data_IF_553433024645
#
_entry.id   IF_553433024645
#
_cell.length_a   1.000
_cell.length_b   1.000
_cell.length_c   1.000
_cell.angle_alpha   90.00
_cell.angle_beta   90.00
_cell.angle_gamma   90.00
#
_symmetry.space_group_name_H-M   'P 1'
#
loop_
_entity.id
_entity.type
_entity.pdbx_description
1 polymer ?
#
# COMPACT_ATOMS: atom_id res chain seq x y z
N UNK A 1 21.71 2.28 32.93
CA UNK A 1 21.70 3.91 31.72
C UNK A 1 21.27 3.15 30.32
N UNK A 2 19.70 3.85 29.95
CA UNK A 2 19.06 3.85 28.62
C UNK A 2 18.57 5.21 28.80
N UNK A 3 18.79 5.20 27.48
CA UNK A 3 17.79 7.16 26.72
C UNK A 3 16.51 6.27 26.17
N UNK A 4 15.59 7.23 26.62
CA UNK A 4 14.29 7.08 26.45
C UNK A 4 14.27 7.67 25.00
N UNK A 5 12.62 8.06 24.30
CA UNK A 5 12.48 8.71 23.25
C UNK A 5 12.18 10.14 23.19
N UNK A 6 12.87 11.07 22.94
CA UNK A 6 13.15 12.84 23.43
C UNK A 6 13.84 12.91 24.40
N UNK A 7 15.11 12.40 24.58
CA UNK A 7 16.32 12.46 25.21
C UNK A 7 16.43 12.27 26.36
N UNK A 8 15.63 11.67 27.15
CA UNK A 8 15.76 11.64 28.32
C UNK A 8 16.73 10.47 28.39
N UNK A 9 17.64 10.68 29.88
CA UNK A 9 18.66 9.99 30.35
C UNK A 9 18.20 9.40 31.26
N UNK A 10 17.65 8.33 31.59
CA UNK A 10 17.58 7.10 32.89
C UNK A 10 19.05 6.91 33.41
N UNK A 11 18.87 7.68 34.43
CA UNK A 11 20.45 7.03 35.29
C UNK A 11 20.28 6.42 36.95
N UNK A 12 20.88 5.65 37.35
CA UNK A 12 20.93 5.35 38.94
C UNK A 12 20.35 6.92 39.80
N UNK A 13 19.62 6.67 40.88
CA UNK A 13 19.37 7.97 41.80
C UNK A 13 18.16 7.64 42.60
N UNK A 14 18.20 8.35 43.59
CA UNK A 14 17.35 8.52 44.50
C UNK A 14 15.87 9.09 44.37
N UNK A 15 14.83 8.34 44.87
CA UNK A 15 13.06 9.07 44.42
C UNK A 15 12.75 8.73 45.98
N UNK A 16 12.42 10.09 46.34
CA UNK A 16 11.47 10.12 48.22
C UNK A 16 12.54 9.34 48.61
N UNK A 17 13.96 9.42 48.57
CA UNK A 17 14.62 9.39 49.95
C UNK A 17 15.30 7.55 49.55
N UNK A 18 14.31 7.14 48.44
CA UNK A 18 14.98 5.14 48.13
C UNK A 18 15.58 4.99 46.74
N UNK A 19 16.58 4.27 46.82
CA UNK A 19 17.23 3.81 45.61
C UNK A 19 16.54 3.29 44.49
N UNK A 20 16.75 4.18 43.57
CA UNK A 20 16.27 3.65 42.04
C UNK A 20 17.07 3.63 41.36
N UNK A 21 17.21 2.05 40.37
CA UNK A 21 17.97 1.83 40.11
C UNK A 21 17.61 1.96 38.16
N UNK A 22 16.26 2.68 38.09
CA UNK A 22 15.98 2.45 36.61
C UNK A 22 14.14 2.80 37.02
N UNK A 23 13.84 3.23 35.45
CA UNK A 23 12.15 3.59 35.49
C UNK A 23 11.71 2.40 34.91
N UNK A 24 10.19 1.97 35.46
CA UNK A 24 9.13 1.59 34.40
C UNK A 24 8.72 2.47 33.84
N UNK A 25 8.50 1.98 32.36
CA UNK A 25 7.87 2.85 31.66
C UNK A 25 6.67 2.66 31.22
N UNK A 26 5.56 3.40 30.46
CA UNK A 26 4.41 3.35 30.14
C UNK A 26 4.67 2.88 28.34
N UNK A 27 4.23 2.67 27.65
CA UNK A 27 4.07 2.51 26.18
C UNK A 27 4.55 3.87 25.50
N UNK A 28 3.69 5.02 25.89
CA UNK A 28 3.99 6.46 25.72
C UNK A 28 5.22 6.73 25.73
N UNK A 29 5.73 6.67 26.88
CA UNK A 29 7.22 7.04 27.45
C UNK A 29 8.31 6.19 26.54
N UNK A 30 7.75 5.37 25.62
CA UNK A 30 8.66 4.50 24.53
C UNK A 30 8.35 5.00 23.58
N UNK A 31 7.55 5.74 23.15
CA UNK A 31 7.69 6.30 21.54
C UNK A 31 6.88 5.79 20.75
N UNK A 32 5.92 4.89 21.89
CA UNK A 32 4.81 3.42 20.96
C UNK A 32 3.37 4.08 20.92
N UNK A 33 2.13 3.28 20.71
CA UNK A 33 1.45 3.46 21.02
C UNK A 33 -0.04 2.56 20.82
N UNK A 34 -0.84 2.35 20.80
CA UNK A 34 -1.96 1.04 21.10
C UNK A 34 -2.04 0.71 19.81
N UNK A 35 -1.90 1.23 18.55
CA UNK A 35 -1.77 0.68 17.34
C UNK A 35 -0.16 -0.06 17.55
N UNK A 36 0.57 0.59 17.65
CA UNK A 36 1.69 -0.71 17.51
C UNK A 36 1.35 -2.12 18.81
N UNK A 37 0.44 -2.10 20.16
CA UNK A 37 0.49 -2.95 21.18
C UNK A 37 -0.55 -2.49 21.78
N UNK A 38 -1.92 -3.24 20.66
CA UNK A 38 -3.43 -3.32 20.97
C UNK A 38 -3.60 -3.92 22.66
N UNK A 39 -2.96 -4.73 23.26
CA UNK A 39 -3.04 -5.20 24.31
C UNK A 39 -2.27 -4.49 25.28
N UNK A 40 -1.64 -2.88 25.39
CA UNK A 40 -1.02 -2.70 26.03
C UNK A 40 -1.98 -1.48 26.34
N UNK A 41 -2.06 -0.94 28.09
CA UNK A 41 -2.81 0.18 28.41
C UNK A 41 -2.35 1.07 28.35
N UNK A 42 -3.73 2.05 28.04
CA UNK A 42 -2.70 3.70 27.90
C UNK A 42 -2.35 4.58 28.69
N UNK A 43 -2.79 4.35 29.93
CA UNK A 43 -2.30 5.02 31.37
C UNK A 43 -1.60 4.02 32.01
N UNK A 44 -0.34 4.10 32.26
CA UNK A 44 0.14 2.87 33.11
C UNK A 44 1.24 2.47 32.57
N UNK A 45 2.44 1.39 33.46
CA UNK A 45 3.47 0.76 33.32
C UNK A 45 2.92 -0.10 31.99
N UNK A 46 3.98 -0.52 31.11
CA UNK A 46 3.91 -1.45 29.81
C UNK A 46 4.25 -2.51 30.30
N UNK A 47 3.04 -3.63 30.65
CA UNK A 47 3.14 -5.13 30.74
C UNK A 47 3.53 -5.54 29.32
N UNK A 48 4.73 -6.25 29.44
CA UNK A 48 4.37 -7.23 28.52
C UNK A 48 3.91 -8.73 27.81
N UNK A 49 3.68 -8.86 26.89
CA UNK A 49 3.15 -9.56 26.70
C UNK A 49 3.84 -11.14 26.09
N UNK A 50 5.10 -10.16 25.68
CA UNK A 50 6.37 -11.28 24.75
C UNK A 50 7.38 -11.67 25.68
N UNK A 51 7.76 -13.21 25.45
CA UNK A 51 8.55 -14.01 25.94
C UNK A 51 9.84 -13.12 25.94
N UNK A 52 10.22 -12.65 27.90
CA UNK A 52 11.22 -12.20 27.87
C UNK A 52 11.42 -12.03 29.48
N UNK A 53 12.82 -11.51 29.73
CA UNK A 53 13.92 -12.01 31.02
C UNK A 53 14.34 -10.74 31.38
N UNK A 54 14.72 -10.08 33.05
CA UNK A 54 14.89 -9.16 33.18
C UNK A 54 16.31 -9.28 32.81
N UNK A 55 16.30 -8.10 32.07
CA UNK A 55 17.98 -8.22 31.57
C UNK A 55 18.45 -7.88 29.88
N UNK A 56 17.11 -8.72 29.27
CA UNK A 56 16.96 -8.70 27.89
C UNK A 56 16.53 -7.21 27.34
N UNK A 57 17.35 -6.93 26.08
CA UNK A 57 16.97 -5.99 25.49
C UNK A 57 15.60 -5.33 24.70
N UNK A 58 14.80 -4.28 25.27
CA UNK A 58 13.29 -4.35 24.78
C UNK A 58 13.56 -4.07 23.21
N UNK A 59 14.49 -3.66 22.79
CA UNK A 59 14.29 -3.55 21.15
C UNK A 59 14.16 -4.94 20.77
N UNK A 60 15.07 -5.65 20.84
CA UNK A 60 14.88 -7.28 20.32
C UNK A 60 13.68 -7.88 20.85
N UNK A 61 13.26 -7.97 21.67
CA UNK A 61 11.69 -8.15 22.75
C UNK A 61 10.74 -8.43 21.89
N UNK A 62 10.78 -6.65 21.84
CA UNK A 62 9.41 -5.84 20.63
C UNK A 62 9.85 -6.22 19.43
N UNK A 63 10.44 -6.34 18.82
CA UNK A 63 11.03 -6.38 17.33
C UNK A 63 11.30 -5.29 16.92
N UNK A 64 12.31 -4.45 17.21
CA UNK A 64 12.54 -3.11 17.13
C UNK A 64 14.24 -2.65 16.24
N UNK A 65 14.26 -3.88 16.15
CA UNK A 65 15.84 -3.64 16.29
C UNK A 65 16.37 -4.41 14.55
N UNK A 66 15.19 -3.70 13.73
CA UNK A 66 15.47 -4.49 12.28
C UNK A 66 16.27 -3.29 11.83
N UNK A 67 16.44 -4.16 10.78
CA UNK A 67 17.34 -2.97 9.77
C UNK A 67 16.61 -2.27 8.48
N UNK A 68 16.34 -0.96 8.57
CA UNK A 68 15.45 -0.71 7.04
C UNK A 68 16.66 0.36 6.18
N UNK A 69 16.56 -0.30 5.41
CA UNK A 69 17.27 0.48 4.08
C UNK A 69 16.25 1.73 3.23
N UNK A 70 16.62 2.58 2.93
CA UNK A 70 15.85 3.70 2.46
C UNK A 70 16.54 3.98 0.81
N UNK A 71 15.37 3.83 -0.14
CA UNK A 71 16.19 3.69 -1.60
C UNK A 71 15.65 5.19 -1.82
N UNK A 72 16.33 6.17 -2.19
CA UNK A 72 16.22 7.08 -3.56
C UNK A 72 16.10 6.73 -4.56
N UNK A 73 14.45 6.74 -5.28
CA UNK A 73 13.79 5.92 -6.66
C UNK A 73 13.94 7.13 -7.56
N UNK A 74 14.37 7.37 -8.47
CA UNK A 74 13.86 7.86 -9.41
C UNK A 74 13.04 7.83 -10.21
N UNK A 75 12.12 9.19 -10.77
CA UNK A 75 11.18 8.88 -11.24
C UNK A 75 10.60 8.52 -12.79
N UNK A 76 11.69 7.55 -13.10
CA UNK A 76 11.28 7.11 -14.20
C UNK A 76 11.77 5.05 -13.98
N UNK A 77 11.46 4.86 -12.82
CA UNK A 77 11.52 3.75 -11.94
C UNK A 77 10.36 3.54 -11.37
N UNK A 78 9.22 3.62 -11.44
CA UNK A 78 7.81 3.41 -10.75
C UNK A 78 7.82 1.36 -10.06
N UNK A 79 7.98 1.18 -11.04
CA UNK A 79 8.51 -0.30 -10.91
C UNK A 79 8.96 -0.56 -9.33
N UNK A 80 9.86 0.03 -8.67
CA UNK A 80 11.29 -0.20 -7.84
C UNK A 80 10.02 0.66 -6.47
N UNK A 81 9.01 1.61 -6.29
CA UNK A 81 8.54 1.82 -5.74
C UNK A 81 7.36 0.74 -4.75
N UNK A 82 8.23 -0.65 -5.21
CA UNK A 82 7.74 -1.80 -4.74
C UNK A 82 8.46 -2.53 -4.04
N UNK A 83 8.14 -3.78 -3.18
CA UNK A 83 9.33 -4.25 -2.63
C UNK A 83 9.05 -5.40 -3.36
N UNK A 84 8.06 -5.66 -4.36
CA UNK A 84 8.94 -6.67 -5.27
C UNK A 84 9.50 -6.02 -6.18
N UNK A 85 9.16 -5.02 -6.86
CA UNK A 85 10.28 -4.23 -7.93
C UNK A 85 11.88 -4.81 -7.37
N UNK A 86 12.11 -3.89 -6.05
CA UNK A 86 13.46 -4.26 -4.99
C UNK A 86 13.86 -5.09 -4.97
N UNK A 87 12.93 -6.21 -4.80
CA UNK A 87 13.78 -7.67 -5.26
C UNK A 87 13.84 -7.80 -6.29
N UNK A 88 13.06 -7.49 -7.40
CA UNK A 88 13.86 -7.94 -8.71
C UNK A 88 15.35 -7.47 -9.12
N UNK A 89 15.29 -6.05 -8.75
CA UNK A 89 16.75 -5.73 -9.29
C UNK A 89 17.74 -6.29 -8.26
N UNK A 90 17.54 -6.58 -6.95
CA UNK A 90 19.00 -7.26 -5.75
C UNK A 90 18.91 -8.46 -6.31
N UNK A 91 17.60 -9.15 -6.78
CA UNK A 91 17.98 -10.76 -7.39
C UNK A 91 18.28 -10.33 -8.77
N UNK A 92 18.79 -9.34 -9.41
CA UNK A 92 19.91 -9.14 -10.38
C UNK A 92 20.77 -9.09 -10.23
N UNK A 93 21.07 -8.42 -9.76
CA UNK A 93 22.42 -7.62 -8.92
C UNK A 93 23.24 -8.78 -8.16
N UNK A 94 22.67 -9.09 -7.27
CA UNK A 94 23.60 -10.32 -6.58
C UNK A 94 23.19 -12.22 -7.11
N UNK A 95 22.55 -12.22 -8.58
CA UNK A 95 22.65 -13.08 -9.02
C UNK A 95 21.70 -14.25 -8.43
N UNK A 96 20.77 -13.97 -7.89
CA UNK A 96 19.92 -14.70 -7.37
C UNK A 96 18.27 -15.02 -7.83
N UNK A 97 17.44 -16.19 -7.85
CA UNK A 97 16.25 -16.17 -8.34
C UNK A 97 15.54 -15.39 -7.90
N UNK A 98 14.94 -14.27 -8.74
CA UNK A 98 13.50 -13.78 -7.64
C UNK A 98 12.45 -15.33 -7.59
N UNK A 99 11.66 -14.62 -6.39
CA UNK A 99 10.70 -15.91 -6.47
C UNK A 99 9.80 -15.02 -6.35
N UNK A 100 8.44 -15.23 -6.91
CA UNK A 100 6.88 -14.63 -7.04
C UNK A 100 6.01 -15.53 -6.38
N UNK A 101 5.47 -14.92 -5.65
CA UNK A 101 4.20 -15.01 -4.62
C UNK A 101 2.91 -14.76 -5.94
N UNK A 102 2.26 -15.76 -5.76
CA UNK A 102 0.95 -15.69 -7.17
C UNK A 102 -0.28 -15.44 -6.01
N UNK A 103 -1.01 -14.55 -5.55
CA UNK A 103 -1.90 -14.74 -4.52
C UNK A 103 -2.96 -15.52 -5.17
N UNK A 104 -3.52 -16.48 -3.99
CA UNK A 104 -4.65 -17.61 -3.90
C UNK A 104 -5.41 -17.29 -3.41
N UNK A 105 -6.80 -17.04 -4.05
CA UNK A 105 -8.28 -16.80 -3.00
C UNK A 105 -9.05 -18.00 -3.28
N UNK A 106 -9.21 -18.55 -2.37
CA UNK A 106 -10.02 -19.80 -2.39
C UNK A 106 -11.64 -19.34 -2.43
N UNK A 107 -11.96 -18.52 -2.08
CA UNK A 107 -13.48 -17.50 -1.76
C UNK A 107 -14.30 -17.97 -1.35
N UNK A 108 -15.15 -17.88 -0.47
CA UNK A 108 -16.57 -18.46 0.08
C UNK A 108 -17.56 -18.52 -0.52
N UNK A 109 -18.64 -19.24 0.41
CA UNK A 109 -19.74 -20.17 0.38
C UNK A 109 -20.96 -18.53 -0.33
N UNK A 110 -20.09 -17.51 0.83
CA UNK A 110 -21.49 -16.55 0.59
C UNK A 110 -22.20 -15.63 0.02
N UNK A 111 -21.34 -16.21 -1.81
CA UNK A 111 -22.46 -15.39 -2.64
C UNK A 111 -21.85 -14.64 -3.37
N UNK A 112 -21.85 -13.85 -4.51
CA UNK A 112 -21.62 -13.40 -5.89
C UNK A 112 -21.60 -11.47 -5.61
N UNK A 113 -20.34 -11.34 -5.48
CA UNK A 113 -20.45 -9.78 -5.46
C UNK A 113 -21.18 -9.00 -6.75
N UNK A 114 -20.95 -9.92 -7.62
CA UNK A 114 -22.23 -9.16 -8.64
C UNK A 114 -23.48 -8.82 -8.65
N UNK A 115 -24.73 -9.70 -7.45
CA UNK A 115 -25.77 -9.26 -6.93
C UNK A 115 -25.76 -8.13 -6.13
N UNK A 116 -24.24 -7.63 -5.59
CA UNK A 116 -24.57 -6.91 -4.58
C UNK A 116 -23.95 -5.49 -5.04
N UNK A 117 -22.81 -5.09 -5.93
CA UNK A 117 -22.00 -4.00 -6.49
C UNK A 117 -21.91 -3.80 -7.96
N UNK A 118 -22.48 -2.67 -8.44
CA UNK A 118 -21.99 -2.39 -10.02
C UNK A 118 -20.94 -1.34 -10.07
N UNK A 119 -20.31 -1.42 -11.19
CA UNK A 119 -19.00 -0.28 -10.72
C UNK A 119 -19.39 0.35 -12.73
N UNK A 120 -19.36 1.51 -12.91
CA UNK A 120 -19.11 2.32 -13.75
C UNK A 120 -18.19 3.20 -14.04
N UNK A 121 -17.32 3.32 -15.38
CA UNK A 121 -16.04 4.27 -15.41
C UNK A 121 -16.62 4.81 -16.55
N UNK A 122 -17.33 6.63 -16.25
CA UNK A 122 -17.21 7.11 -17.56
C UNK A 122 -16.17 8.14 -17.43
N UNK A 123 -15.16 8.37 -16.84
CA UNK A 123 -14.14 8.97 -17.23
C UNK A 123 -12.72 8.08 -17.50
N UNK A 124 -13.11 7.61 -18.81
CA UNK A 124 -12.14 6.27 -18.83
C UNK A 124 -10.88 6.59 -19.28
N UNK A 125 -10.72 8.34 -19.94
CA UNK A 125 -9.61 8.83 -20.29
C UNK A 125 -8.61 9.12 -18.83
N UNK A 126 -9.15 8.85 -17.88
CA UNK A 126 -8.53 9.12 -16.19
C UNK A 126 -8.34 7.95 -15.33
N UNK A 127 -9.09 6.98 -15.87
CA UNK A 127 -9.01 5.67 -15.43
C UNK A 127 -8.88 4.96 -16.31
N UNK A 128 -7.72 3.94 -16.35
CA UNK A 128 -7.00 2.70 -17.34
C UNK A 128 -7.64 1.63 -16.87
N UNK A 129 -7.40 1.03 -15.83
CA UNK A 129 -8.32 0.14 -15.05
C UNK A 129 -9.17 0.65 -13.60
N UNK A 130 -9.84 -0.16 -13.45
CA UNK A 130 -10.62 -0.43 -11.97
C UNK A 130 -11.15 -1.79 -11.69
N UNK A 131 -10.50 -1.86 -10.63
CA UNK A 131 -10.61 -3.50 -10.18
C UNK A 131 -11.46 -3.39 -8.56
N UNK A 132 -12.44 -3.86 -8.66
CA UNK A 132 -13.09 -4.09 -7.04
C UNK A 132 -13.53 -5.22 -6.97
N UNK A 133 -13.11 -6.02 -5.34
CA UNK A 133 -13.80 -6.99 -4.46
C UNK A 133 -14.32 -6.65 -3.36
N UNK A 134 -15.07 -8.08 -3.43
CA UNK A 134 -15.96 -7.67 -1.99
C UNK A 134 -15.79 -8.53 -0.76
N UNK A 135 -15.94 -8.17 0.01
CA UNK A 135 -15.68 -8.72 1.40
C UNK A 135 -16.79 -8.81 2.44
N UNK A 136 -17.53 -9.67 2.81
CA UNK A 136 -18.41 -9.68 4.24
C UNK A 136 -17.99 -10.46 5.18
N UNK A 137 -18.75 -10.22 6.41
CA UNK A 137 -18.47 -10.99 8.47
C UNK A 137 -17.25 -10.24 8.47
N UNK A 138 -16.69 -9.36 7.88
CA UNK A 138 -15.54 -8.44 8.60
C UNK A 138 -15.66 -8.57 9.81
N UNK A 139 -14.69 -8.82 10.49
CA UNK A 139 -14.22 -8.09 11.83
C UNK A 139 -13.25 -7.90 12.09
N UNK A 140 -13.53 -6.10 12.34
CA UNK A 140 -12.14 -5.33 12.74
C UNK A 140 -11.76 -5.16 13.84
N UNK A 141 -10.22 -5.58 13.76
CA UNK A 141 -9.66 -5.32 14.70
C UNK A 141 -8.15 -5.41 14.21
N UNK A 142 -7.31 -5.22 15.56
CA UNK A 142 -5.55 -5.12 15.28
C UNK A 142 -5.91 -5.92 14.79
N UNK A 143 -4.29 -5.78 13.58
CA UNK A 143 -3.35 -6.95 12.72
C UNK A 143 -2.92 -7.35 13.97
N UNK A 144 -1.58 -8.61 12.78
CA UNK A 144 -1.12 -9.61 13.74
C UNK A 144 0.22 -8.53 14.21
N UNK A 145 0.83 -9.12 14.75
CA UNK A 145 1.99 -8.63 15.13
C UNK A 145 2.98 -7.98 13.83
N UNK A 146 3.35 -9.82 12.95
CA UNK A 146 4.59 -9.82 12.33
C UNK A 146 3.62 -8.50 10.76
N UNK A 147 2.10 -7.91 11.03
CA UNK A 147 2.08 -7.23 9.91
C UNK A 147 2.46 -5.71 10.03
N UNK A 148 1.87 -5.56 12.06
CA UNK A 148 2.60 -4.19 12.49
C UNK A 148 3.98 -3.67 12.40
N UNK A 149 4.78 -4.75 12.55
CA UNK A 149 6.00 -4.95 12.47
C UNK A 149 6.57 -4.43 10.99
N UNK A 150 5.98 -5.18 9.66
CA UNK A 150 6.12 -5.13 8.35
C UNK A 150 6.02 -3.19 7.98
N UNK A 151 4.89 -2.63 8.64
CA UNK A 151 4.25 -1.20 8.50
C UNK A 151 5.02 -0.63 9.16
N UNK A 152 5.10 -0.76 10.35
CA UNK A 152 6.31 0.10 11.45
C UNK A 152 7.89 0.23 10.61
N UNK A 153 8.00 -0.53 10.05
CA UNK A 153 9.85 -0.61 9.31
C UNK A 153 9.76 -0.03 8.33
N UNK A 154 8.55 0.03 7.81
CA UNK A 154 7.96 1.21 6.38
C UNK A 154 7.59 2.46 6.85
N UNK A 155 7.86 2.90 8.07
CA UNK A 155 7.34 4.04 8.32
C UNK A 155 5.46 4.46 8.32
N UNK A 156 4.87 3.25 8.32
CA UNK A 156 3.13 3.05 7.92
C UNK A 156 2.78 3.13 9.52
N UNK A 157 1.84 3.96 10.34
CA UNK A 157 1.82 3.69 11.07
C UNK A 157 0.28 2.27 11.49
N UNK A 158 0.35 1.27 12.14
CA UNK A 158 -1.23 0.42 11.71
C UNK A 158 -2.18 1.16 12.69
N UNK A 159 -3.18 0.36 12.11
CA UNK A 159 -4.59 1.18 12.16
C UNK A 159 -5.25 0.36 12.13
N UNK A 160 -5.93 -0.88 12.04
CA UNK A 160 -6.60 -1.92 12.08
C UNK A 160 -6.70 -2.96 10.50
N UNK A 161 -6.68 -4.53 10.59
CA UNK A 161 -6.33 -5.13 9.79
C UNK A 161 -6.79 -4.97 8.53
N UNK A 162 -8.02 -4.19 8.31
CA UNK A 162 -8.36 -3.45 6.66
C UNK A 162 -7.64 -2.55 6.23
N UNK A 163 -7.19 -1.39 6.58
CA UNK A 163 -6.58 -0.35 6.34
C UNK A 163 -4.99 -1.00 6.47
N UNK A 164 -4.12 -1.70 7.61
CA UNK A 164 -3.39 -2.54 7.40
C UNK A 164 -3.02 -3.63 5.97
N UNK A 165 -4.11 -4.60 5.53
CA UNK A 165 -4.16 -4.81 4.30
C UNK A 165 -3.82 -4.23 2.87
N UNK A 166 -4.50 -3.06 3.23
CA UNK A 166 -4.55 -2.11 1.62
C UNK A 166 -3.08 -1.42 1.61
N UNK A 167 -2.66 -0.42 3.19
CA UNK A 167 -1.46 -0.30 3.12
C UNK A 167 -0.18 -1.21 2.98
N UNK A 168 -0.13 -2.52 3.00
CA UNK A 168 0.93 -3.07 2.45
C UNK A 168 1.11 -4.07 1.87
N UNK A 169 -0.29 -4.30 1.27
CA UNK A 169 -0.28 -4.41 -0.70
C UNK A 169 0.00 -3.37 -0.93
N UNK A 170 -0.03 -2.55 -1.05
CA UNK A 170 0.72 -0.44 -1.16
C UNK A 170 2.06 -0.87 -1.73
N UNK A 171 2.21 -1.24 -0.40
CA UNK A 171 4.11 -1.58 -0.11
C UNK A 171 4.66 -2.52 -0.73
N UNK A 172 4.20 -3.75 -0.99
CA UNK A 172 4.24 -5.12 -1.62
C UNK A 172 4.51 -4.99 -2.95
N UNK A 173 3.26 -4.05 -3.85
CA UNK A 173 2.89 -4.26 -4.85
C UNK A 173 3.59 -3.15 -5.78
N UNK A 174 3.95 -1.80 -4.84
CA UNK A 174 3.68 -0.62 -5.20
C UNK A 174 2.00 0.23 -6.08
N UNK A 175 1.35 -0.64 -5.43
CA UNK A 175 -0.33 -0.10 -5.78
C UNK A 175 -1.20 0.03 -4.54
N UNK A 176 -1.25 1.60 -4.58
CA UNK A 176 -2.13 2.10 -4.24
C UNK A 176 -3.74 0.90 -3.82
N UNK A 177 -3.78 0.79 -2.75
CA UNK A 177 -5.37 0.51 -2.73
C UNK A 177 -6.18 1.39 -1.98
N UNK A 178 -7.74 1.26 -1.66
CA UNK A 178 -8.42 1.93 -1.05
C UNK A 178 -9.64 0.76 -0.32
N UNK A 179 -10.05 0.70 0.88
CA UNK A 179 -11.11 0.00 1.66
C UNK A 179 -12.37 0.91 1.90
N UNK A 180 -13.90 0.25 0.54
CA UNK A 180 -14.58 1.75 1.25
C UNK A 180 -15.71 0.53 2.49
N UNK A 181 -16.45 0.94 3.36
CA UNK A 181 -17.35 0.83 3.78
C UNK A 181 -18.76 0.26 3.37
N UNK A 182 -18.79 -0.70 2.77
CA UNK A 182 -20.02 -0.95 1.54
C UNK A 182 -21.33 0.00 2.47
N UNK A 183 -21.76 0.03 3.70
CA UNK A 183 -22.88 0.77 4.05
C UNK A 183 -23.25 2.05 3.40
N UNK A 184 -21.96 2.81 2.78
CA UNK A 184 -22.05 4.08 2.38
C UNK A 184 -21.98 4.14 0.59
N UNK A 185 -21.99 2.93 0.09
CA UNK A 185 -22.40 2.84 -1.30
C UNK A 185 -23.28 2.04 -1.17
N UNK A 186 -24.19 3.21 -0.57
CA UNK A 186 -25.94 2.79 -0.58
C UNK A 186 -26.66 2.63 -1.96
N UNK A 187 -26.47 2.94 -3.21
CA UNK A 187 -26.73 2.86 -4.39
C UNK A 187 -27.00 1.39 -4.64
N UNK A 188 -25.76 0.76 -4.02
CA UNK A 188 -25.31 -0.77 -4.95
C UNK A 188 -24.14 -0.23 -5.78
N UNK A 189 -23.40 1.07 -6.27
CA UNK A 189 -23.03 1.32 -7.23
C UNK A 189 -21.87 2.11 -7.14
N UNK A 190 -20.82 1.85 -7.84
CA UNK A 190 -19.69 2.50 -7.57
C UNK A 190 -19.56 3.65 -8.86
N UNK A 191 -19.13 4.88 -8.97
CA UNK A 191 -18.92 5.68 -10.04
C UNK A 191 -17.87 6.64 -10.39
N UNK A 192 -16.80 5.94 -10.88
CA UNK A 192 -15.52 6.48 -11.59
C UNK A 192 -15.74 7.81 -12.47
N UNK A 193 -16.11 9.08 -11.84
CA UNK A 193 -16.18 10.24 -12.91
C UNK A 193 -15.62 11.22 -12.51
N UNK A 194 -15.67 12.43 -13.22
CA UNK A 194 -15.37 14.07 -12.97
C UNK A 194 -16.25 14.41 -12.17
N UNK A 195 -15.91 15.08 -10.90
CA UNK A 195 -16.38 16.22 -10.25
C UNK A 195 -17.16 17.06 -10.96
N UNK A 196 -18.28 17.81 -10.42
CA UNK A 196 -19.04 19.17 -11.07
C UNK A 196 -18.81 20.06 -10.64
N UNK A 197 -19.34 21.19 -11.16
CA UNK A 197 -19.10 22.27 -10.78
C UNK A 197 -20.08 22.77 -9.39
N UNK A 198 -19.09 22.87 -8.16
CA UNK A 198 -19.69 22.78 -6.59
C UNK A 198 -19.62 21.93 -5.64
N UNK A 199 -19.49 20.87 -6.27
CA UNK A 199 -19.51 19.63 -5.08
C UNK A 199 -18.00 19.76 -4.25
N UNK A 200 -18.72 19.27 -3.25
CA UNK A 200 -17.70 19.46 -2.28
C UNK A 200 -17.17 17.85 -1.75
N UNK A 201 -16.39 17.63 -0.74
CA UNK A 201 -15.96 16.23 -0.23
C UNK A 201 -14.89 16.65 0.88
N UNK A 202 -15.61 15.80 2.18
CA UNK A 202 -14.60 15.97 3.47
C UNK A 202 -14.32 14.45 3.62
N UNK A 203 -12.81 15.01 3.25
CA UNK A 203 -11.75 13.35 3.28
C UNK A 203 -11.34 13.37 4.47
N UNK A 204 -10.45 11.77 4.66
CA UNK A 204 -10.25 11.19 5.60
C UNK A 204 -9.13 12.01 6.89
N UNK A 205 -9.14 13.15 6.82
CA UNK A 205 -8.28 13.88 7.75
C UNK A 205 -9.63 15.59 7.85
N UNK A 206 -10.34 14.64 8.03
CA UNK A 206 -11.68 15.72 8.33
C UNK A 206 -11.94 17.61 7.56
N UNK A 207 -11.43 17.08 6.46
CA UNK A 207 -11.11 18.72 6.08
C UNK A 207 -12.02 18.61 4.75
N UNK A 208 -13.00 19.69 5.26
CA UNK A 208 -14.03 19.51 3.49
C UNK A 208 -13.04 20.66 2.77
N UNK A 209 -13.10 19.86 1.41
CA UNK A 209 -12.92 20.40 0.10
C UNK A 209 -13.44 20.80 -0.89
N UNK A 210 -13.49 21.70 -1.39
CA UNK A 210 -14.39 22.67 -2.76
C UNK A 210 -13.42 21.82 -4.00
N UNK A 211 -14.22 20.94 -4.63
CA UNK A 211 -13.91 20.13 -6.25
C UNK A 211 -14.16 21.13 -7.14
N UNK A 212 -12.90 21.18 -8.02
CA UNK A 212 -13.16 22.15 -9.35
C UNK A 212 -13.39 21.02 -10.19
N UNK A 213 -14.43 21.44 -11.21
CA UNK A 213 -14.91 20.66 -12.23
C UNK A 213 -14.08 19.65 -12.98
N UNK A 214 -13.38 18.58 -13.26
CA UNK A 214 -12.75 17.86 -14.42
C UNK A 214 -11.67 16.82 -12.76
N UNK A 215 -11.63 17.21 -11.90
CA UNK A 215 -11.56 16.21 -10.68
C UNK A 215 -11.73 15.23 -10.28
N UNK A 216 -10.65 13.79 -10.53
CA UNK A 216 -11.47 12.53 -10.77
C UNK A 216 -12.26 11.97 -9.18
N UNK A 217 -13.33 11.63 -8.57
CA UNK A 217 -13.52 11.12 -7.30
C UNK A 217 -14.47 10.00 -8.17
N UNK A 218 -14.48 8.82 -7.16
CA UNK A 218 -15.10 8.01 -6.74
C UNK A 218 -16.50 8.32 -6.26
N UNK A 219 -17.41 7.66 -6.50
CA UNK A 219 -19.03 8.36 -6.15
C UNK A 219 -19.60 7.01 -5.74
N UNK A 220 -20.96 7.17 -4.74
CA UNK A 220 -21.87 6.45 -5.03
C UNK A 220 -22.75 6.86 -5.01
N UNK A 221 -22.94 6.32 -6.62
CA UNK A 221 -24.03 6.95 -7.54
C UNK A 221 -23.70 8.79 -7.95
N UNK A 222 -24.00 9.43 -7.45
CA UNK A 222 -23.85 11.13 -7.46
C UNK A 222 -22.75 11.13 -6.30
N UNK A 223 -22.91 11.04 -5.16
CA UNK A 223 -22.32 11.86 -4.09
C UNK A 223 -20.98 11.15 -4.10
N UNK A 224 -19.96 11.79 -4.30
CA UNK A 224 -18.43 11.33 -3.90
C UNK A 224 -18.26 10.87 -2.66
N UNK A 225 -17.33 9.99 -2.79
CA UNK A 225 -16.96 8.82 -1.84
C UNK A 225 -15.41 8.90 -0.99
N UNK A 226 -14.58 9.50 -2.29
CA UNK A 226 -13.22 9.10 -2.38
C UNK A 226 -12.94 10.58 -3.36
N UNK A 227 -11.71 11.02 -3.09
CA UNK A 227 -11.17 11.90 -4.53
C UNK A 227 -9.96 10.61 -4.64
N UNK A 228 -10.24 9.99 -6.24
CA UNK A 228 -9.45 8.96 -6.96
C UNK A 228 -7.83 9.32 -6.51
N UNK A 229 -7.35 8.11 -6.12
CA UNK A 229 -6.19 8.22 -6.37
C UNK A 229 -5.42 9.04 -5.33
N UNK A 230 -6.39 9.95 -4.53
CA UNK A 230 -4.97 10.94 -3.10
C UNK A 230 -5.82 10.35 -1.79
N UNK A 231 -6.85 10.79 -2.12
CA UNK A 231 -7.60 10.47 -0.32
C UNK A 231 -8.75 9.56 -0.28
N UNK A 232 -9.50 8.65 1.20
CA UNK A 232 -10.49 8.27 0.66
C UNK A 232 -11.32 9.80 1.39
N UNK A 233 -12.82 9.50 1.28
CA UNK A 233 -13.87 10.38 2.06
C UNK A 233 -13.87 9.67 3.34
N UNK A 234 -14.29 10.78 4.73
CA UNK A 234 -14.94 10.55 5.90
C UNK A 234 -15.84 9.49 5.58
N UNK A 235 -17.10 10.03 5.01
CA UNK A 235 -18.18 9.46 4.88
C UNK A 235 -17.99 7.89 4.01
N UNK A 236 -17.18 7.39 4.01
CA UNK A 236 -16.72 5.62 3.59
C UNK A 236 -15.61 5.04 4.32
N UNK A 237 -15.29 5.60 5.61
CA UNK A 237 -14.50 4.94 6.12
C UNK A 237 -14.61 3.83 6.88
N UNK A 238 -13.43 3.06 6.87
CA UNK A 238 -13.66 1.53 7.75
C UNK A 238 -13.59 2.25 9.41
N UNK A 239 -14.79 1.55 10.07
CA UNK A 239 -15.05 1.65 11.08
C UNK A 239 -15.32 0.62 12.41
N UNK A 240 -15.15 0.65 13.20
CA UNK A 240 -15.08 -0.59 14.71
C UNK A 240 -16.21 -1.39 14.01
N UNK A 241 -17.40 -1.30 13.68
CA UNK A 241 -18.38 -2.24 13.52
C UNK A 241 -18.78 -2.37 11.89
N UNK A 242 -17.91 -1.85 10.54
CA UNK A 242 -17.57 -2.03 9.07
C UNK A 242 -17.74 -3.74 9.34
N UNK A 243 -18.72 -4.12 8.61
CA UNK A 243 -19.05 -5.87 8.85
C UNK A 243 -18.93 -6.25 6.81
N UNK A 244 -19.00 -5.27 6.20
CA UNK A 244 -18.71 -5.32 4.88
C UNK A 244 -17.95 -4.27 4.09
N UNK A 245 -16.76 -4.96 3.40
CA UNK A 245 -16.19 -3.68 2.31
C UNK A 245 -15.92 -4.63 0.83
N UNK A 246 -15.69 -3.01 0.49
CA UNK A 246 -15.34 -3.04 -0.91
C UNK A 246 -14.21 -2.77 -0.75
N UNK A 247 -12.86 -3.36 -1.30
CA UNK A 247 -11.53 -3.35 -1.78
C UNK A 247 -11.81 -2.92 -3.35
N UNK A 248 -10.87 -1.26 -3.22
CA UNK A 248 -10.77 -0.99 -4.72
C UNK A 248 -8.88 -1.10 -5.39
N UNK A 249 -8.59 -1.54 -6.54
CA UNK A 249 -7.74 -1.22 -7.05
C UNK A 249 -7.68 -0.88 -8.60
N UNK A 250 -7.22 0.36 -8.36
CA UNK A 250 -7.06 1.02 -9.79
C UNK A 250 -5.90 1.77 -10.41
N UNK A 251 -6.32 2.07 -11.52
CA UNK A 251 -5.05 2.59 -12.23
C UNK A 251 -5.03 3.98 -12.86
N UNK A 252 -4.97 4.90 -12.17
CA UNK A 252 -5.37 6.57 -12.47
C UNK A 252 -4.48 7.35 -13.35
N UNK A 253 -4.66 8.08 -14.51
CA UNK A 253 -4.05 8.91 -14.95
C UNK A 253 -3.22 10.00 -14.28
N UNK A 254 -1.79 9.68 -13.95
CA UNK A 254 -0.83 9.99 -13.05
C UNK A 254 -1.04 12.07 -13.13
N UNK A 255 -0.81 12.64 -14.36
CA UNK A 255 -1.47 14.09 -14.58
C UNK A 255 -2.29 14.35 -13.79
N UNK A 256 -3.57 14.03 -14.02
CA UNK A 256 -4.75 14.64 -13.41
C UNK A 256 -4.37 14.11 -11.73
N UNK A 257 -4.27 13.00 -11.26
CA UNK A 257 -4.27 12.94 -10.25
C UNK A 257 -2.97 14.11 -9.21
N UNK A 258 -1.83 14.59 -9.97
CA UNK A 258 -0.84 15.06 -9.71
C UNK A 258 -1.41 16.55 -9.59
N UNK A 259 -1.82 17.55 -10.62
CA UNK A 259 -2.52 18.30 -10.83
C UNK A 259 -3.98 18.73 -9.79
N UNK A 260 -4.48 17.41 -8.96
CA UNK A 260 -5.38 17.42 -8.18
C UNK A 260 -4.80 17.60 -6.50
N UNK A 261 -3.73 16.80 -6.71
CA UNK A 261 -3.47 17.03 -5.20
C UNK A 261 -2.29 18.67 -5.00
N UNK A 262 -2.00 18.65 -6.17
CA UNK A 262 -1.17 20.44 -6.01
C UNK A 262 -2.21 21.58 -5.71
N UNK A 263 -3.51 21.65 -7.01
CA UNK A 263 -4.66 22.09 -6.83
C UNK A 263 -5.28 22.19 -5.27
N UNK A 264 -5.43 21.37 -4.35
CA UNK A 264 -5.83 21.11 -3.18
C UNK A 264 -4.93 21.20 -1.54
N UNK A 265 -3.89 21.64 -2.56
CA UNK A 265 -2.45 21.13 -1.38
C UNK A 265 -2.42 19.99 -0.61
N UNK A 266 -3.05 18.60 -1.34
CA UNK A 266 -3.23 17.48 -0.29
C UNK A 266 -2.31 16.57 -1.46
N UNK A 267 -0.92 16.22 -0.87
CA UNK A 267 -0.37 15.11 -1.19
C UNK A 267 -0.04 13.77 -0.43
N UNK A 268 -0.43 13.10 -0.63
CA UNK A 268 -0.26 11.48 0.47
C UNK A 268 0.54 10.40 -0.67
N UNK A 269 0.82 8.98 0.47
CA UNK A 269 1.68 8.24 -0.16
C UNK A 269 0.93 7.80 -1.48
N UNK A 270 -0.41 7.22 -1.75
CA UNK A 270 -1.16 7.31 -2.64
C UNK A 270 -0.87 7.63 -3.78
N UNK A 271 -0.96 9.36 -3.92
CA UNK A 271 -0.62 10.50 -4.95
C UNK A 271 0.39 10.46 -5.39
N UNK A 272 1.12 10.24 -4.59
CA UNK A 272 2.81 10.24 -4.87
C UNK A 272 3.12 8.90 -5.49
N UNK A 273 2.82 8.04 -5.49
CA UNK A 273 2.98 6.30 -6.79
C UNK A 273 2.20 6.74 -8.04
N UNK A 274 0.88 7.21 -7.59
CA UNK A 274 -0.04 7.45 -9.00
C UNK A 274 0.14 8.05 -10.02
N UNK A 275 0.95 9.64 -9.36
CA UNK A 275 2.03 10.56 -10.22
C UNK A 275 2.61 9.98 -11.22
N UNK A 276 3.65 8.85 -11.17
CA UNK A 276 4.75 8.02 -11.22
C UNK A 276 4.27 7.25 -12.50
N UNK A 277 3.05 7.21 -12.69
CA UNK A 277 2.39 6.36 -14.11
C UNK A 277 2.35 4.30 -13.97
N UNK A 278 1.90 4.46 -12.95
CA UNK A 278 1.70 3.14 -12.25
C UNK A 278 0.94 2.18 -13.10
N UNK A 279 1.74 0.53 -13.39
CA UNK A 279 1.34 -0.13 -14.15
C UNK A 279 -0.39 -0.76 -14.25
N UNK A 280 -0.91 -0.99 -15.15
CA UNK A 280 -2.10 -1.11 -14.80
C UNK A 280 -2.46 -2.45 -14.50
N UNK A 281 -1.67 -3.08 -15.18
CA UNK A 281 -1.64 -4.84 -15.35
C UNK A 281 -1.17 -4.94 -13.18
N UNK A 282 -0.96 -4.01 -12.56
CA UNK A 282 -0.67 -4.51 -10.58
C UNK A 282 -2.11 -4.79 -10.20
N UNK A 283 -3.08 -3.70 -10.87
CA UNK A 283 -4.26 -3.65 -10.01
C UNK A 283 -5.03 -5.09 -9.31
N UNK A 284 -5.06 -5.96 -10.66
CA UNK A 284 -5.72 -7.60 -10.45
C UNK A 284 -4.56 -8.34 -9.33
N UNK A 285 -3.35 -8.74 -9.77
CA UNK A 285 -2.24 -9.17 -8.20
C UNK A 285 -2.83 -8.19 -7.34
N UNK A 286 -2.92 -7.02 -6.84
CA UNK A 286 -2.88 -6.54 -5.42
C UNK A 286 -3.72 -6.91 -4.83
N UNK A 287 -5.37 -6.36 -5.64
CA UNK A 287 -6.87 -7.04 -4.95
C UNK A 287 -6.54 -8.76 -4.37
N UNK A 288 -6.59 -8.95 -5.44
CA UNK A 288 -6.11 -10.57 -5.07
C UNK A 288 -5.32 -10.81 -4.01
N UNK A 289 -3.97 -10.30 -3.95
CA UNK A 289 -3.38 -10.27 -2.77
C UNK A 289 -4.11 -9.59 -1.20
N UNK A 290 -4.60 -8.59 -1.47
CA UNK A 290 -5.65 -7.79 -0.32
C UNK A 290 -6.61 -9.21 0.37
N UNK A 291 -7.30 -9.63 -0.69
CA UNK A 291 -8.22 -10.62 -0.61
C UNK A 291 -7.54 -12.24 0.09
N UNK A 292 -6.61 -12.24 -0.04
CA UNK A 292 -6.07 -13.62 0.15
C UNK A 292 -5.27 -13.26 1.87
N UNK A 293 -4.85 -11.99 2.09
CA UNK A 293 -4.74 -11.50 3.32
C UNK A 293 -5.63 -11.48 4.58
N UNK A 294 -6.78 -11.07 3.40
CA UNK A 294 -8.13 -11.03 4.54
C UNK A 294 -8.29 -12.86 4.56
N UNK A 295 -8.69 -13.90 3.97
CA UNK A 295 -8.63 -15.25 4.17
C UNK A 295 -7.38 -15.73 5.63
N UNK A 296 -5.67 -15.21 5.50
CA UNK A 296 -5.15 -15.98 5.61
C UNK A 296 -5.00 -14.82 7.04
N UNK A 297 -5.86 -13.86 7.63
CA UNK A 297 -5.87 -13.22 8.70
C UNK A 297 -7.57 -14.05 9.52
N UNK A 298 -8.39 -14.68 8.73
CA UNK A 298 -9.34 -15.29 9.07
C UNK A 298 -10.54 -13.77 9.31
N UNK A 299 -10.45 -12.40 8.91
CA UNK A 299 -10.60 -11.47 9.09
C UNK A 299 -12.65 -10.97 8.47
N UNK A 300 -12.57 -11.81 7.39
CA UNK A 300 -13.74 -11.88 6.69
C UNK A 300 -13.53 -13.08 5.48
N UNK A 301 -14.89 -13.63 4.77
CA UNK A 301 -15.77 -14.01 3.83
C UNK A 301 -15.44 -12.85 2.58
N UNK A 302 -14.36 -13.58 2.08
CA UNK A 302 -14.43 -12.69 0.55
C UNK A 302 -15.47 -13.54 -0.50
N UNK A 303 -16.21 -12.92 -1.27
CA UNK A 303 -17.45 -13.31 -2.01
C UNK A 303 -16.30 -13.48 -3.71
N UNK A 304 -16.75 -14.25 -3.96
CA UNK A 304 -17.13 -14.91 -5.66
C UNK A 304 -17.07 -13.81 -6.51
N UNK A 305 -16.21 -13.62 -7.09
CA UNK A 305 -16.66 -12.39 -8.56
C UNK A 305 -15.22 -11.60 -8.52
N UNK A 306 -14.95 -10.78 -9.42
CA UNK A 306 -14.15 -9.80 -9.46
C UNK A 306 -14.76 -8.61 -10.42
N UNK A 307 -14.66 -7.40 -10.04
CA UNK A 307 -14.68 -6.78 -10.96
C UNK A 307 -14.05 -5.99 -11.60
N UNK A 308 -13.55 -6.03 -12.46
CA UNK A 308 -12.37 -5.41 -13.80
C UNK A 308 -12.74 -4.58 -14.94
N UNK A 309 -12.84 -3.76 -14.90
CA UNK A 309 -12.75 -2.67 -15.93
C UNK A 309 -11.59 -2.16 -16.77
N UNK A 310 -11.65 -2.42 -17.96
CA UNK A 310 -10.20 -2.20 -18.56
C UNK A 310 -10.61 -1.20 -20.00
N UNK A 311 -10.24 0.37 -20.09
CA UNK A 311 -9.77 1.18 -20.55
C UNK A 311 -8.90 1.30 -21.34
N UNK A 312 -7.77 0.93 -20.93
CA UNK A 312 -6.54 1.19 -21.73
C UNK A 312 -5.62 -0.01 -21.44
N UNK A 313 -5.04 -0.88 -22.00
CA UNK A 313 -4.06 -1.86 -21.88
C UNK A 313 -2.36 -1.18 -22.51
N UNK A 314 -1.70 -1.24 -21.53
CA UNK A 314 -0.24 -1.29 -22.16
C UNK A 314 -0.24 -2.04 -23.38
N UNK A 315 0.70 -1.43 -24.52
CA UNK A 315 1.15 -1.82 -25.05
C UNK A 315 2.69 -2.30 -25.14
N UNK A 316 3.03 -3.24 -25.34
CA UNK A 316 4.68 -3.53 -25.21
C UNK A 316 5.25 -2.86 -26.30
N UNK A 317 6.44 -1.97 -25.49
CA UNK A 317 6.80 -1.44 -26.19
C UNK A 317 7.97 -2.30 -26.60
N UNK A 318 8.43 -2.55 -28.37
CA UNK A 318 9.75 -2.90 -28.87
C UNK A 318 11.11 -2.19 -28.94
N UNK A 319 12.09 -3.04 -28.71
CA UNK A 319 13.44 -1.93 -28.38
C UNK A 319 14.43 -3.29 -29.44
N UNK A 320 14.84 -2.54 -29.98
CA UNK A 320 16.70 -2.92 -30.57
C UNK A 320 17.96 -3.12 -29.90
N UNK A 321 18.35 -4.18 -29.31
CA UNK A 321 19.53 -4.46 -28.76
C UNK A 321 20.87 -4.07 -29.47
N UNK A 322 21.29 -2.50 -29.15
CA UNK A 322 22.24 -2.56 -30.04
C UNK A 322 23.72 -1.76 -29.09
N UNK A 323 24.24 -3.46 -28.71
CA UNK A 323 26.15 -4.03 -27.96
C UNK A 323 26.94 -2.86 -28.38
N UNK A 324 27.42 -2.54 -29.43
CA UNK A 324 28.06 -1.59 -29.64
C UNK A 324 27.78 -0.27 -29.24
N UNK A 325 26.51 0.79 -29.61
CA UNK A 325 26.21 1.68 -29.30
C UNK A 325 25.96 1.55 -27.45
N UNK A 326 25.36 0.48 -27.10
CA UNK A 326 25.69 0.77 -25.45
C UNK A 326 27.15 0.78 -24.91
N UNK A 327 27.49 -0.17 -25.53
CA UNK A 327 29.25 -0.24 -25.10
C UNK A 327 29.86 1.14 -24.89
N UNK A 328 29.65 2.08 -26.39
CA UNK A 328 30.53 3.27 -26.41
C UNK A 328 29.64 4.24 -25.73
N UNK A 329 28.59 4.10 -25.48
CA UNK A 329 28.09 5.15 -24.65
C UNK A 329 28.52 4.93 -23.13
N UNK A 330 28.78 3.95 -22.62
CA UNK A 330 29.15 3.60 -21.71
C UNK A 330 30.48 3.34 -21.05
N UNK A 331 31.22 3.61 -22.13
CA UNK A 331 32.76 3.40 -22.21
C UNK A 331 33.05 1.76 -21.46
N UNK A 332 31.85 0.60 -21.96
CA UNK A 332 33.03 -0.84 -21.63
C UNK A 332 32.91 -1.65 -22.73
N UNK A 333 33.17 -2.45 -22.97
CA UNK A 333 33.10 -3.66 -23.69
C UNK A 333 32.05 -5.13 -23.09
N UNK A 334 31.46 -5.08 -22.87
CA UNK A 334 30.42 -5.67 -22.63
C UNK A 334 29.96 -6.50 -23.81
N UNK A 335 29.86 -8.15 -23.08
CA UNK A 335 29.56 -8.84 -24.29
C UNK A 335 27.79 -8.60 -24.57
N UNK A 336 27.21 -8.99 -25.78
CA UNK A 336 25.97 -8.92 -26.38
C UNK A 336 25.36 -10.28 -25.40
N UNK A 337 26.18 -11.17 -24.95
CA UNK A 337 25.70 -12.34 -24.50
C UNK A 337 25.45 -12.07 -22.69
N UNK A 338 26.18 -11.25 -22.58
CA UNK A 338 25.78 -10.97 -21.06
C UNK A 338 24.96 -9.64 -21.02
N UNK A 339 25.07 -9.08 -21.82
CA UNK A 339 23.53 -7.42 -21.77
C UNK A 339 22.63 -8.32 -21.89
N UNK A 340 22.37 -9.59 -22.72
CA UNK A 340 20.87 -10.13 -22.88
C UNK A 340 20.54 -11.01 -21.32
N UNK A 341 21.11 -11.62 -20.62
CA UNK A 341 21.41 -11.81 -19.32
C UNK A 341 20.81 -10.82 -18.23
N UNK A 342 21.64 -10.24 -18.41
CA UNK A 342 21.43 -8.47 -17.10
C UNK A 342 19.51 -8.66 -17.67
N UNK A 343 19.37 -7.76 -18.51
CA UNK A 343 17.54 -7.93 -19.13
C UNK A 343 16.89 -9.18 -18.60
N UNK A 344 17.48 -10.14 -19.33
CA UNK A 344 16.36 -11.65 -18.72
C UNK A 344 16.54 -11.58 -17.23
N UNK A 345 17.68 -11.56 -16.03
CA UNK A 345 17.40 -11.02 -15.07
C UNK A 345 16.75 -10.71 -14.14
N UNK A 346 16.62 -9.15 -14.89
CA UNK A 346 15.76 -8.05 -14.72
C UNK A 346 14.15 -8.59 -15.21
N UNK A 347 13.77 -9.65 -15.52
CA UNK A 347 12.61 -10.14 -16.33
C UNK A 347 12.29 -9.68 -17.66
N UNK A 348 12.39 -8.82 -17.92
CA UNK A 348 12.84 -8.24 -19.59
C UNK A 348 13.42 -9.13 -20.58
N UNK A 349 12.03 -9.72 -20.98
CA UNK A 349 12.42 -10.75 -22.39
C UNK A 349 12.93 -10.46 -23.28
N UNK A 350 13.78 -11.28 -24.36
CA UNK A 350 14.54 -10.69 -24.97
C UNK A 350 15.08 -11.96 -25.83
N UNK A 351 14.42 -12.01 -27.11
CA UNK A 351 14.21 -12.86 -28.43
C UNK A 351 15.54 -12.43 -29.09
N UNK A 352 16.58 -12.63 -29.70
CA UNK A 352 17.61 -12.22 -30.40
C UNK A 352 18.23 -11.31 -30.20
N UNK A 353 17.81 -10.21 -30.54
CA UNK A 353 18.38 -8.87 -30.67
C UNK A 353 17.00 -8.22 -29.82
N UNK A 354 15.81 -8.07 -29.92
CA UNK A 354 14.40 -7.97 -29.82
C UNK A 354 14.23 -8.19 -28.30
N UNK A 355 14.48 -6.70 -27.57
CA UNK A 355 13.76 -6.64 -26.29
C UNK A 355 12.33 -5.87 -26.23
N UNK A 356 11.62 -6.92 -25.05
CA UNK A 356 9.86 -6.32 -25.12
C UNK A 356 10.02 -5.74 -23.68
N UNK A 357 9.49 -4.37 -23.80
CA UNK A 357 9.22 -3.95 -22.90
C UNK A 357 8.53 -4.52 -21.97
N UNK A 358 8.51 -4.82 -20.49
CA UNK A 358 7.34 -4.67 -19.75
C UNK A 358 6.31 -3.87 -19.57
N UNK A 359 4.98 -3.95 -19.19
CA UNK A 359 4.13 -2.81 -19.23
C UNK A 359 4.71 -2.20 -17.43
N UNK A 360 5.54 -2.51 -16.53
CA UNK A 360 5.63 -1.95 -15.23
C UNK A 360 7.12 -1.25 -15.42
N UNK A 361 7.69 -0.74 -16.56
CA UNK A 361 8.96 -0.31 -17.10
C UNK A 361 8.62 0.59 -18.21
N UNK A 362 7.78 2.16 -18.01
CA UNK A 362 7.55 2.98 -18.71
C UNK A 362 8.02 3.65 -19.65
#
# INVERSE_FOLDING_TARGET
NSWLPGGVHITKGKLRGEKSNGMLCSLKELGLTLNDFPYAIEDGIWILEEDCKPGDDINTVIGNDDTVVDFEITNNRPDCYSIIGLAREAAAAFHRPMRHHEPMVHGSAAGSMYDKLDVEVPAEHLCNRYTARMVTGVKIGPSPKWLRQRLRANGVRPINNIVDITNYVMLEYGQPMHAFDYRYVSSGKIVVRESTQGETITTLDGNLRPLKPGMLVIADGDKPIGLAGIMGGENSEIVADTTTVVFESANFNGTSIRQTALALGLRTEASGKFEKNLDPMLTIPAVQRACELVEQLACGDVLDGTIDIINHVPQPKQLELEPDRINQLLGTQIPEADMVEYLRRLEIPVEGRTISVPSWRP
#
